data_IF_178376216065
#
_entry.id   IF_178376216065
#
_cell.length_a   1.000
_cell.length_b   1.000
_cell.length_c   1.000
_cell.angle_alpha   90.00
_cell.angle_beta   90.00
_cell.angle_gamma   90.00
#
_symmetry.space_group_name_H-M   'P 1'
#
loop_
_entity.id
_entity.type
_entity.pdbx_description
1 polymer ?
#
# COMPACT_ATOMS: atom_id res chain seq x y z
N UNK A 1 -39.06 35.11 -10.81
CA UNK A 1 -38.55 33.55 -11.44
C UNK A 1 -37.48 33.60 -11.46
N UNK A 2 -36.79 32.89 -11.07
CA UNK A 2 -35.60 32.24 -11.60
C UNK A 2 -35.14 31.01 -10.66
N UNK A 3 -34.79 30.19 -12.12
CA UNK A 3 -35.11 28.44 -11.55
C UNK A 3 -33.82 28.26 -11.73
N UNK A 4 -33.36 27.75 -10.31
CA UNK A 4 -32.46 27.00 -9.77
C UNK A 4 -32.00 25.69 -10.65
N UNK A 5 -31.12 25.34 -11.26
CA UNK A 5 -30.51 24.69 -11.85
C UNK A 5 -29.82 24.11 -11.25
N UNK A 6 -30.08 22.79 -10.34
CA UNK A 6 -29.41 21.95 -9.65
C UNK A 6 -28.62 21.10 -11.14
N UNK A 7 -27.20 21.45 -10.74
CA UNK A 7 -26.13 20.25 -11.70
C UNK A 7 -25.81 19.62 -10.88
N UNK A 8 -27.35 18.34 -10.77
CA UNK A 8 -26.42 17.20 -10.51
C UNK A 8 -25.29 16.53 -11.30
N UNK A 9 -24.23 16.72 -11.05
CA UNK A 9 -22.69 15.95 -12.06
C UNK A 9 -23.61 14.63 -11.69
N UNK A 10 -24.02 13.88 -13.18
CA UNK A 10 -23.74 12.75 -13.14
C UNK A 10 -22.17 12.26 -13.57
N UNK A 11 -21.44 11.81 -12.06
CA UNK A 11 -20.66 11.24 -12.15
C UNK A 11 -21.06 9.67 -13.00
N UNK A 12 -20.90 9.73 -13.97
CA UNK A 12 -21.54 8.25 -15.18
C UNK A 12 -20.39 7.31 -13.87
N UNK A 13 -20.70 6.40 -12.82
CA UNK A 13 -20.39 4.93 -13.24
C UNK A 13 -19.27 3.98 -13.78
N UNK A 14 -18.10 3.95 -14.27
CA UNK A 14 -17.27 3.85 -14.59
C UNK A 14 -17.92 1.80 -15.36
N UNK A 15 -18.94 1.39 -14.54
CA UNK A 15 -19.60 0.47 -15.11
C UNK A 15 -18.90 -0.77 -14.56
N UNK A 16 -18.11 -0.77 -13.38
CA UNK A 16 -17.32 -1.83 -13.13
C UNK A 16 -18.12 -2.55 -11.43
N UNK A 17 -18.03 -3.66 -11.69
CA UNK A 17 -18.51 -4.37 -10.67
C UNK A 17 -17.75 -3.46 -9.25
N UNK A 18 -18.07 -3.58 -8.45
CA UNK A 18 -17.71 -3.70 -7.29
C UNK A 18 -16.86 -4.34 -6.60
N UNK A 19 -15.44 -3.71 -5.95
CA UNK A 19 -14.22 -4.56 -5.77
C UNK A 19 -13.67 -4.04 -4.35
N UNK A 20 -13.64 -5.06 -3.63
CA UNK A 20 -12.49 -4.98 -2.23
C UNK A 20 -11.52 -5.23 -2.53
N UNK A 21 -10.21 -4.19 -2.57
CA UNK A 21 -8.94 -4.05 -2.15
C UNK A 21 -8.33 -4.04 -0.73
N UNK A 22 -7.55 -5.30 -0.42
CA UNK A 22 -6.76 -4.76 0.65
C UNK A 22 -5.35 -4.78 0.70
N UNK A 23 -4.42 -4.15 1.64
CA UNK A 23 -2.94 -4.06 1.53
C UNK A 23 -2.51 -4.12 3.34
N UNK A 24 -1.50 -4.87 3.41
CA UNK A 24 -1.12 -5.23 4.53
C UNK A 24 0.56 -5.43 4.64
N UNK A 25 1.14 -5.08 5.42
CA UNK A 25 2.49 -5.28 5.60
C UNK A 25 2.45 -6.61 6.68
N UNK A 26 2.74 -8.05 6.31
CA UNK A 26 2.38 -8.74 7.80
C UNK A 26 3.86 -8.76 8.03
N UNK A 27 4.76 -8.29 7.97
CA UNK A 27 6.11 -8.82 8.59
C UNK A 27 6.64 -9.93 8.95
N UNK A 28 6.71 -10.62 7.88
CA UNK A 28 6.77 -12.57 8.05
C UNK A 28 5.43 -13.40 7.82
N UNK A 29 5.41 -13.28 6.57
CA UNK A 29 4.19 -14.51 6.23
C UNK A 29 3.75 -15.79 7.26
N UNK A 30 4.33 -16.06 7.21
CA UNK A 30 4.69 -17.64 8.22
C UNK A 30 4.41 -17.31 8.79
N UNK A 31 4.73 -16.06 10.13
CA UNK A 31 4.39 -15.99 11.28
C UNK A 31 3.47 -15.34 11.60
N UNK A 32 2.80 -14.50 11.00
CA UNK A 32 1.34 -13.68 10.60
C UNK A 32 0.15 -14.27 10.56
N UNK A 33 0.45 -15.61 9.59
CA UNK A 33 -0.72 -16.73 9.52
C UNK A 33 -1.14 -17.44 10.53
N UNK A 34 -0.41 -17.10 11.82
CA UNK A 34 -0.77 -18.14 13.07
C UNK A 34 -1.12 -17.08 14.01
N UNK A 35 -0.83 -15.64 13.88
CA UNK A 35 -1.41 -15.02 14.52
C UNK A 35 -2.56 -13.74 14.27
N UNK A 36 -3.67 -14.24 13.35
CA UNK A 36 -4.47 -13.58 12.88
C UNK A 36 -4.61 -13.26 11.51
N UNK A 37 -3.83 -13.35 10.55
CA UNK A 37 -3.43 -13.18 8.91
C UNK A 37 -5.03 -14.24 8.16
N UNK A 38 -4.27 -15.60 8.66
CA UNK A 38 -5.73 -16.65 7.85
C UNK A 38 -6.92 -16.04 8.37
N UNK A 39 -7.48 -15.59 9.71
CA UNK A 39 -8.71 -15.24 9.86
C UNK A 39 -9.33 -13.73 9.05
N UNK A 40 -8.44 -13.10 9.07
CA UNK A 40 -8.54 -12.07 8.17
C UNK A 40 -8.98 -12.13 6.58
N UNK A 41 -7.53 -13.19 6.58
CA UNK A 41 -8.21 -13.33 4.86
C UNK A 41 -9.66 -13.83 4.55
N UNK A 42 -9.86 -15.03 5.40
CA UNK A 42 -10.97 -15.71 5.35
C UNK A 42 -12.48 -14.80 5.17
N UNK A 43 -12.36 -13.91 6.61
CA UNK A 43 -13.51 -12.60 6.84
C UNK A 43 -13.46 -11.50 6.18
N UNK A 44 -12.39 -10.93 5.42
CA UNK A 44 -12.72 -9.94 4.76
C UNK A 44 -13.13 -10.02 3.22
N UNK A 45 -13.59 -10.67 2.56
CA UNK A 45 -13.75 -10.88 1.38
C UNK A 45 -13.41 -9.67 0.44
N UNK A 46 -12.15 -9.62 0.46
CA UNK A 46 -11.24 -8.82 -0.62
C UNK A 46 -11.19 -9.83 -1.72
N UNK A 47 -11.57 -8.75 -2.77
CA UNK A 47 -11.19 -9.39 -4.10
C UNK A 47 -9.91 -9.78 -4.77
N UNK A 48 -8.94 -8.08 -4.12
CA UNK A 48 -7.38 -8.67 -4.08
C UNK A 48 -7.12 -8.03 -2.83
N UNK A 49 -5.82 -8.98 -2.54
CA UNK A 49 -4.85 -8.73 -1.43
C UNK A 49 -3.34 -8.82 -1.68
N UNK A 50 -2.88 -7.63 -1.07
CA UNK A 50 -1.35 -6.88 -1.16
C UNK A 50 -0.69 -7.42 0.21
N UNK A 51 0.17 -8.12 -0.06
CA UNK A 51 0.78 -8.36 0.79
C UNK A 51 2.53 -7.40 1.02
N UNK A 52 3.34 -7.09 1.65
CA UNK A 52 4.17 -6.85 2.08
C UNK A 52 4.88 -7.51 2.95
N UNK A 53 6.37 -7.34 3.10
CA UNK A 53 7.48 -8.33 3.68
C UNK A 53 6.55 -9.26 4.04
N UNK A 54 6.84 -10.38 3.07
CA UNK A 54 6.28 -11.92 3.21
C UNK A 54 7.69 -12.87 4.00
N UNK A 55 8.93 -12.25 3.56
CA UNK A 55 9.99 -12.64 4.41
C UNK A 55 10.08 -14.09 4.34
N UNK A 56 9.79 -14.79 2.59
CA UNK A 56 9.30 -16.25 2.70
C UNK A 56 9.67 -16.41 0.89
N UNK A 57 10.24 -17.28 0.72
CA UNK A 57 9.68 -17.75 -0.93
C UNK A 57 8.63 -18.67 -1.24
N UNK A 58 8.00 -18.41 -1.89
CA UNK A 58 6.47 -18.96 -2.04
C UNK A 58 6.57 -20.63 -2.16
N UNK A 59 7.38 -21.23 -2.09
CA UNK A 59 7.32 -22.70 -1.92
C UNK A 59 7.27 -23.00 -0.20
N UNK A 60 7.70 -21.86 0.73
CA UNK A 60 7.91 -22.02 1.98
C UNK A 60 6.71 -21.58 2.92
N UNK A 61 5.53 -21.26 1.86
CA UNK A 61 4.02 -20.69 2.53
C UNK A 61 3.40 -22.08 1.58
N UNK A 62 2.14 -22.83 2.55
CA UNK A 62 1.21 -23.45 2.17
C UNK A 62 -0.09 -22.33 1.93
N UNK A 63 -0.01 -22.62 0.32
CA UNK A 63 -0.95 -21.24 -0.35
C UNK A 63 -2.27 -22.39 -0.57
N UNK A 64 -2.40 -23.58 -0.05
CA UNK A 64 -4.20 -24.13 0.08
C UNK A 64 -4.73 -23.38 0.78
N UNK A 65 -4.32 -22.65 2.00
CA UNK A 65 -5.18 -21.58 2.57
C UNK A 65 -5.77 -20.27 1.75
N UNK A 66 -4.97 -20.29 0.82
CA UNK A 66 -5.70 -18.72 -0.45
C UNK A 66 -6.58 -19.68 -1.30
N UNK A 67 -7.35 -20.51 -0.81
CA UNK A 67 -8.64 -21.41 -1.96
C UNK A 67 -9.17 -20.39 -2.59
N UNK A 68 -9.48 -20.60 -3.86
CA UNK A 68 -10.06 -19.12 -4.43
C UNK A 68 -9.31 -18.35 -4.93
N UNK A 69 -7.92 -18.04 -4.36
CA UNK A 69 -6.78 -16.92 -4.96
C UNK A 69 -6.15 -17.64 -5.74
N UNK A 70 -5.92 -17.05 -7.15
CA UNK A 70 -4.44 -16.92 -7.83
C UNK A 70 -3.57 -15.72 -7.04
N UNK A 71 -2.11 -16.44 -7.39
CA UNK A 71 -0.81 -16.08 -6.61
C UNK A 71 0.30 -15.92 -7.36
N UNK A 72 0.64 -14.04 -7.40
CA UNK A 72 1.38 -13.62 -7.74
C UNK A 72 2.99 -13.69 -6.83
N UNK A 73 3.96 -13.86 -6.84
CA UNK A 73 4.98 -13.88 -5.65
C UNK A 73 6.71 -12.91 -6.30
N UNK A 74 7.09 -11.92 -5.12
CA UNK A 74 8.27 -11.45 -5.67
C UNK A 74 8.75 -11.34 -4.57
N UNK A 75 9.78 -12.41 -4.46
CA UNK A 75 11.00 -12.76 -2.93
C UNK A 75 12.14 -12.07 -3.37
N UNK A 76 13.04 -11.16 -2.24
CA UNK A 76 14.10 -10.46 -2.38
C UNK A 76 15.05 -12.33 -2.31
N UNK A 77 16.23 -11.58 -3.01
CA UNK A 77 17.33 -12.36 -2.93
C UNK A 77 17.93 -13.35 -2.29
N UNK A 78 18.08 -11.99 -1.17
CA UNK A 78 18.45 -12.25 0.38
C UNK A 78 16.88 -13.21 0.96
N UNK A 79 17.45 -14.59 1.50
CA UNK A 79 16.63 -15.56 2.58
C UNK A 79 15.61 -14.58 3.42
N UNK A 80 14.43 -14.62 4.10
CA UNK A 80 13.99 -14.08 5.03
C UNK A 80 13.70 -12.37 5.09
N UNK A 81 13.85 -12.05 3.96
CA UNK A 81 14.29 -10.52 3.78
C UNK A 81 13.08 -9.61 2.93
N UNK A 82 12.41 -8.61 3.10
CA UNK A 82 11.90 -8.04 1.76
C UNK A 82 10.62 -8.99 1.66
N UNK A 83 10.29 -8.83 0.38
CA UNK A 83 9.17 -9.87 -0.67
C UNK A 83 7.67 -9.13 -0.09
N UNK A 84 7.22 -9.79 -1.67
CA UNK A 84 5.40 -9.00 -2.07
C UNK A 84 5.19 -10.04 -2.59
N UNK A 85 3.80 -9.87 -2.40
CA UNK A 85 3.03 -11.03 -2.83
C UNK A 85 1.36 -10.48 -3.29
N UNK A 86 1.26 -10.41 -4.34
CA UNK A 86 -0.84 -10.41 -4.71
C UNK A 86 -1.51 -11.20 -4.58
N UNK A 87 -2.59 -11.82 -4.14
CA UNK A 87 -3.63 -12.83 -4.14
C UNK A 87 -4.88 -12.22 -4.93
N UNK A 88 -5.57 -13.09 -5.68
CA UNK A 88 -6.70 -12.34 -6.32
C UNK A 88 -7.61 -13.36 -6.22
N UNK A 89 -8.92 -13.27 -6.30
CA UNK A 89 -9.90 -13.82 -6.62
C UNK A 89 -10.37 -13.32 -7.93
N UNK A 90 -10.39 -12.55 -8.68
CA UNK A 90 -10.25 -11.78 -9.96
C UNK A 90 -9.32 -11.87 -10.77
N UNK A 91 -9.46 -12.47 -11.97
CA UNK A 91 -8.70 -12.94 -13.11
C UNK A 91 -7.57 -11.58 -13.41
N UNK A 92 -6.41 -11.60 -13.15
CA UNK A 92 -5.71 -10.51 -14.09
C UNK A 92 -5.73 -10.75 -15.20
N UNK A 93 -5.23 -10.06 -16.32
CA UNK A 93 -4.88 -10.11 -17.76
C UNK A 93 -3.24 -10.14 -17.96
N UNK A 94 -2.35 -9.68 -17.25
CA UNK A 94 -1.28 -9.74 -17.26
C UNK A 94 -0.57 -9.91 -15.60
N UNK A 95 0.70 -9.84 -15.30
CA UNK A 95 1.50 -9.46 -14.45
C UNK A 95 2.57 -9.13 -14.35
N UNK A 96 3.81 -8.16 -13.65
CA UNK A 96 4.80 -7.78 -14.04
C UNK A 96 5.55 -8.41 -12.72
N UNK A 97 6.60 -8.56 -12.75
CA UNK A 97 7.64 -8.34 -11.39
C UNK A 97 8.87 -7.30 -11.63
N UNK A 98 9.09 -6.56 -10.03
CA UNK A 98 9.70 -4.96 -10.41
C UNK A 98 9.21 -4.37 -10.97
N UNK A 99 10.60 -3.16 -11.24
CA UNK A 99 10.33 -2.41 -12.06
C UNK A 99 10.81 -2.27 -13.37
N UNK A 100 11.59 -3.34 -13.89
CA UNK A 100 12.57 -3.28 -14.91
C UNK A 100 13.98 -2.60 -14.41
N UNK A 101 14.53 -2.50 -13.52
CA UNK A 101 15.65 -2.02 -12.80
C UNK A 101 16.85 -3.55 -12.11
N UNK A 102 17.46 -3.34 -12.81
CA UNK A 102 18.38 -4.73 -11.96
C UNK A 102 18.85 -3.97 -10.50
N UNK A 103 18.94 -2.41 -10.56
CA UNK A 103 19.77 -2.20 -9.19
C UNK A 103 18.33 -2.42 -8.48
N UNK A 104 17.21 -2.08 -9.05
CA UNK A 104 16.22 -2.12 -7.94
C UNK A 104 15.57 -3.06 -7.26
N UNK A 105 15.50 -4.01 -8.12
CA UNK A 105 14.31 -5.46 -8.24
C UNK A 105 15.24 -6.75 -7.46
N UNK A 106 16.16 -6.41 -7.13
CA UNK A 106 16.25 -7.27 -6.29
C UNK A 106 16.06 -7.79 -4.86
N UNK A 107 15.54 -7.10 -4.52
CA UNK A 107 14.76 -6.88 -3.33
C UNK A 107 13.37 -7.39 -2.91
N UNK A 108 13.18 -7.89 -4.19
CA UNK A 108 11.46 -8.38 -4.27
C UNK A 108 10.43 -7.07 -3.51
N UNK A 109 9.99 -5.82 -3.99
CA UNK A 109 9.89 -5.01 -3.50
C UNK A 109 8.29 -4.32 -4.34
N UNK A 110 8.41 -5.04 -5.64
CA UNK A 110 7.30 -4.47 -6.98
C UNK A 110 6.74 -5.61 -7.44
N UNK A 111 5.84 -5.52 -7.25
CA UNK A 111 4.65 -6.37 -8.37
C UNK A 111 3.55 -5.44 -9.08
N UNK A 112 3.03 -5.75 -10.15
CA UNK A 112 1.92 -4.96 -10.94
C UNK A 112 1.21 -6.07 -11.34
N UNK A 113 -0.34 -6.13 -10.61
CA UNK A 113 -1.02 -6.94 -12.09
C UNK A 113 -2.01 -5.89 -12.81
N UNK A 114 -2.54 -6.37 -14.33
CA UNK A 114 -3.14 -5.49 -15.02
C UNK A 114 -4.38 -6.27 -14.93
N UNK A 115 -5.40 -5.43 -14.45
CA UNK A 115 -6.95 -5.58 -14.75
C UNK A 115 -7.46 -5.10 -15.86
N UNK A 116 -8.75 -5.18 -16.38
CA UNK A 116 -9.31 -5.21 -17.79
C UNK A 116 -9.62 -3.53 -17.44
N UNK A 117 -9.27 -2.59 -16.21
CA UNK A 117 -9.57 -1.04 -16.40
C UNK A 117 -8.63 -0.48 -16.04
N UNK A 118 -7.27 -1.53 -14.95
CA UNK A 118 -6.37 -0.52 -14.14
C UNK A 118 -5.96 -1.54 -13.66
N UNK A 119 -4.33 -0.75 -13.37
CA UNK A 119 -3.28 -1.74 -12.68
C UNK A 119 -3.47 -1.69 -11.18
N UNK A 120 -2.64 -2.94 -10.57
CA UNK A 120 -3.02 -2.61 -9.45
C UNK A 120 -1.25 -2.84 -8.87
N UNK A 121 -0.32 -2.01 -8.58
CA UNK A 121 1.13 -2.16 -8.19
C UNK A 121 1.01 -1.99 -6.65
N UNK A 122 1.57 -3.53 -5.62
CA UNK A 122 1.79 -3.39 -5.01
C UNK A 122 3.42 -2.88 -4.14
N UNK A 123 3.76 -2.39 -3.46
CA UNK A 123 5.19 -1.78 -3.45
C UNK A 123 5.41 -2.16 -1.75
N UNK A 124 6.61 -2.60 -1.46
CA UNK A 124 7.61 -1.91 0.00
C UNK A 124 8.65 -1.13 -0.54
N UNK A 125 8.23 0.05 -0.08
CA UNK A 125 9.60 0.85 -0.31
C UNK A 125 10.46 0.59 0.49
N UNK A 126 12.22 0.92 0.10
CA UNK A 126 12.96 1.04 1.14
C UNK A 126 13.35 1.65 2.29
N UNK A 127 13.22 0.95 3.66
CA UNK A 127 13.53 2.24 4.71
C UNK A 127 15.07 2.76 4.42
N UNK A 128 15.28 3.99 4.98
CA UNK A 128 16.10 4.89 5.01
C UNK A 128 17.04 4.39 5.61
N UNK A 129 16.83 3.55 6.83
CA UNK A 129 17.53 3.17 8.09
C UNK A 129 18.04 4.12 9.28
N UNK A 130 18.23 3.50 10.17
CA UNK A 130 18.84 4.35 11.39
C UNK A 130 19.97 5.49 10.92
N UNK A 131 19.79 6.84 11.31
CA UNK A 131 20.54 7.96 10.80
C UNK A 131 20.82 8.07 9.41
N UNK A 132 19.61 7.50 9.10
CA UNK A 132 19.02 7.62 7.44
C UNK A 132 20.15 7.85 6.47
N UNK A 133 21.32 6.03 6.74
CA UNK A 133 22.49 5.63 5.79
C UNK A 133 22.08 5.26 4.83
N UNK A 134 20.70 4.54 4.73
CA UNK A 134 20.04 4.89 3.61
C UNK A 134 19.26 5.40 2.70
N UNK A 135 19.22 6.55 3.03
CA UNK A 135 18.34 8.23 2.40
C UNK A 135 18.65 7.96 0.48
N UNK A 136 20.26 8.43 0.56
CA UNK A 136 20.42 8.46 -0.45
C UNK A 136 19.95 7.34 -2.02
N UNK A 137 20.17 6.01 -1.61
CA UNK A 137 19.51 5.21 -1.71
C UNK A 137 17.72 4.90 -2.11
N UNK A 138 17.18 5.96 -1.04
CA UNK A 138 15.62 5.43 -1.10
C UNK A 138 15.45 6.77 -2.04
N UNK A 139 15.58 7.73 -2.19
CA UNK A 139 15.38 8.96 -2.97
C UNK A 139 15.67 8.53 -4.64
N UNK A 140 16.64 7.98 -4.76
CA UNK A 140 16.83 7.24 -6.28
C UNK A 140 16.14 6.13 -6.65
N UNK A 141 15.38 5.35 -5.70
CA UNK A 141 14.49 4.54 -5.86
C UNK A 141 12.89 5.06 -6.09
N UNK A 142 12.84 6.16 -5.08
CA UNK A 142 11.68 6.92 -5.12
C UNK A 142 11.39 7.27 -6.66
N UNK A 143 12.57 7.95 -7.06
CA UNK A 143 12.19 8.79 -8.13
C UNK A 143 12.38 6.93 -9.58
N UNK A 144 12.69 6.37 -9.23
CA UNK A 144 12.72 5.59 -10.56
C UNK A 144 11.09 4.61 -10.50
N UNK A 145 10.58 4.46 -8.96
CA UNK A 145 8.96 4.06 -8.77
C UNK A 145 8.75 4.98 -9.45
N UNK A 146 8.17 6.39 -9.32
CA UNK A 146 7.23 7.29 -9.93
C UNK A 146 7.55 6.95 -11.26
N UNK A 147 8.66 7.33 -12.21
CA UNK A 147 9.02 6.96 -13.25
C UNK A 147 8.04 5.85 -13.59
N UNK A 148 8.05 4.69 -12.82
CA UNK A 148 7.50 3.45 -13.44
C UNK A 148 6.11 3.30 -13.24
N UNK A 149 5.21 3.78 -12.25
CA UNK A 149 4.13 4.20 -12.34
C UNK A 149 3.11 5.18 -13.33
N UNK A 150 3.75 6.24 -13.16
CA UNK A 150 3.74 6.94 -14.29
C UNK A 150 3.97 6.33 -15.95
N UNK A 151 4.80 5.73 -16.42
CA UNK A 151 4.81 4.67 -17.14
C UNK A 151 3.43 3.94 -17.51
N UNK A 152 3.12 3.17 -16.48
CA UNK A 152 1.83 2.63 -16.37
C UNK A 152 0.76 3.53 -16.54
N UNK A 153 0.19 4.30 -15.73
CA UNK A 153 -0.67 4.67 -16.19
C UNK A 153 -0.93 5.71 -17.74
N UNK A 154 -0.23 5.77 -18.29
CA UNK A 154 -0.08 6.62 -20.06
C UNK A 154 -0.86 4.96 -20.34
N UNK A 155 -0.79 3.84 -20.18
CA UNK A 155 -1.86 2.71 -20.53
C UNK A 155 -2.94 2.57 -19.92
N UNK A 156 -3.19 3.06 -18.61
CA UNK A 156 -4.96 2.47 -17.75
C UNK A 156 -4.12 3.26 -16.40
N UNK A 157 -5.12 3.41 -15.91
CA UNK A 157 -5.40 4.03 -14.64
C UNK A 157 -4.67 3.18 -13.36
N UNK A 158 -3.67 3.67 -12.32
CA UNK A 158 -2.90 2.95 -11.51
C UNK A 158 -3.93 2.93 -10.27
N UNK A 159 -3.75 1.57 -9.15
CA UNK A 159 -3.96 1.81 -8.15
C UNK A 159 -2.45 1.11 -7.41
N UNK A 160 -1.91 1.74 -6.51
CA UNK A 160 -0.62 1.57 -6.08
C UNK A 160 -1.05 1.44 -4.32
N UNK A 161 -0.67 0.57 -3.54
CA UNK A 161 -0.68 -0.19 -2.27
C UNK A 161 0.18 -0.14 -1.50
N UNK A 162 0.95 -0.32 -0.95
CA UNK A 162 1.53 -1.06 0.54
C UNK A 162 1.96 -0.32 1.30
N UNK A 163 3.34 -0.52 1.94
CA UNK A 163 4.03 0.27 2.67
C UNK A 163 5.69 1.02 2.33
N UNK A 164 4.99 2.25 1.93
CA UNK A 164 5.76 3.46 1.65
C UNK A 164 7.02 3.61 2.18
N UNK A 165 7.04 3.60 3.34
CA UNK A 165 7.85 3.06 4.51
C UNK A 165 8.23 5.80 5.08
N UNK A 166 7.26 5.83 4.69
CA UNK A 166 7.22 7.15 4.99
C UNK A 166 5.86 7.79 5.86
N UNK A 167 5.73 8.59 7.20
CA UNK A 167 4.52 9.56 7.12
C UNK A 167 4.48 11.19 6.51
N UNK A 168 3.94 11.19 5.80
CA UNK A 168 3.37 12.53 4.94
C UNK A 168 3.07 13.30 5.71
N UNK A 169 2.81 13.94 5.95
CA UNK A 169 2.08 15.03 7.19
C UNK A 169 2.67 14.90 9.19
N UNK A 170 2.27 16.17 9.20
CA UNK A 170 2.67 15.82 11.16
C UNK A 170 1.00 15.31 11.64
N UNK A 171 0.35 14.70 10.83
CA UNK A 171 -1.30 14.32 11.31
C UNK A 171 -0.83 13.01 10.98
N UNK A 172 -0.01 12.69 10.41
CA UNK A 172 0.11 11.06 9.67
C UNK A 172 1.45 10.10 10.91
N UNK A 173 1.49 10.97 12.10
CA UNK A 173 1.94 9.82 12.95
C UNK A 173 1.96 11.08 14.88
N UNK A 174 2.36 10.08 15.12
CA UNK A 174 2.25 10.46 16.97
C UNK A 174 3.22 10.71 17.10
N UNK A 175 3.62 12.48 17.72
CA UNK A 175 4.81 13.13 18.41
C UNK A 175 5.55 13.48 16.52
N UNK A 176 5.17 14.17 15.99
CA UNK A 176 6.06 14.44 14.47
C UNK A 176 7.02 15.55 15.25
N UNK A 177 7.10 16.15 16.17
CA UNK A 177 8.14 16.94 16.24
C UNK A 177 9.56 16.08 17.11
N UNK A 178 9.70 15.76 17.97
CA UNK A 178 10.62 14.43 18.00
C UNK A 178 10.86 13.10 17.10
N UNK A 179 10.29 13.08 16.17
CA UNK A 179 10.49 12.53 15.53
C UNK A 179 10.99 12.99 13.94
N UNK A 180 11.20 14.01 13.57
CA UNK A 180 11.82 14.87 12.55
C UNK A 180 12.87 14.39 12.24
N UNK A 181 13.55 14.05 11.02
CA UNK A 181 15.07 13.16 10.88
C UNK A 181 14.78 11.77 11.27
N UNK A 182 14.02 11.42 11.59
CA UNK A 182 14.01 10.17 11.99
C UNK A 182 13.55 9.40 10.39
N UNK A 183 14.07 7.97 10.49
CA UNK A 183 13.59 7.29 8.86
C UNK A 183 12.09 7.11 8.96
N UNK A 184 11.56 7.12 7.48
CA UNK A 184 10.44 7.22 7.61
C UNK A 184 9.58 9.13 7.72
N UNK A 185 10.03 9.91 8.41
CA UNK A 185 9.87 11.57 8.73
C UNK A 185 10.81 12.50 8.54
N UNK A 186 11.79 12.39 7.98
CA UNK A 186 12.72 13.28 7.30
C UNK A 186 12.26 14.27 6.08
N UNK A 187 12.60 15.10 6.08
CA UNK A 187 11.71 16.56 5.20
C UNK A 187 11.97 15.27 3.34
N UNK A 188 13.10 15.47 3.42
CA UNK A 188 13.45 14.80 1.65
C UNK A 188 12.22 13.70 1.68
N UNK A 189 12.24 12.21 2.25
CA UNK A 189 11.40 11.36 1.90
C UNK A 189 9.85 12.17 2.31
N UNK A 190 9.30 13.21 3.05
CA UNK A 190 8.11 13.43 2.65
C UNK A 190 7.76 14.49 0.78
N UNK A 191 9.06 15.26 1.11
CA UNK A 191 8.76 15.58 0.07
C UNK A 191 8.92 14.67 -1.40
N UNK A 192 9.59 13.47 -0.95
CA UNK A 192 9.86 12.50 -2.61
C UNK A 192 7.91 12.15 -2.36
N UNK A 193 7.48 11.82 -1.33
CA UNK A 193 6.20 11.05 -1.19
C UNK A 193 5.08 12.88 -2.24
N UNK A 194 5.13 13.97 -1.37
CA UNK A 194 4.93 14.63 -2.54
C UNK A 194 4.86 14.85 -3.83
N UNK A 195 6.21 14.21 -4.29
CA UNK A 195 5.91 14.63 -5.30
C UNK A 195 5.13 13.31 -6.64
N UNK A 196 4.63 12.53 -5.36
CA UNK A 196 3.61 11.04 -6.20
C UNK A 196 2.15 12.27 -6.39
N UNK A 197 1.73 12.49 -5.13
CA UNK A 197 0.99 13.64 -5.38
C UNK A 197 1.04 14.67 -6.06
N UNK A 198 1.81 15.42 -6.62
CA UNK A 198 2.25 16.55 -7.74
C UNK A 198 2.03 15.74 -8.98
N UNK A 199 2.51 14.66 -9.47
CA UNK A 199 2.17 14.09 -10.68
C UNK A 199 1.13 13.27 -10.32
N UNK A 200 0.23 13.40 -9.71
CA UNK A 200 -1.55 13.13 -10.50
C UNK A 200 -2.35 12.18 -9.52
N UNK A 201 -1.18 11.61 -8.74
CA UNK A 201 -1.77 10.44 -7.29
C UNK A 201 -2.38 11.10 -6.79
N UNK A 202 -3.31 10.42 -5.96
CA UNK A 202 -4.46 10.74 -4.91
C UNK A 202 -3.87 10.22 -3.63
N UNK A 203 -4.08 10.50 -2.34
CA UNK A 203 -3.62 10.00 -1.24
C UNK A 203 -4.62 9.56 -0.78
N UNK A 204 -5.58 8.24 -0.92
CA UNK A 204 -6.95 7.59 -1.26
C UNK A 204 -7.78 7.88 0.32
N UNK A 205 -6.98 7.79 1.57
CA UNK A 205 -7.44 7.26 2.39
C UNK A 205 -7.48 8.75 2.98
N UNK A 206 -7.27 9.57 2.74
CA UNK A 206 -7.20 11.24 3.48
C UNK A 206 -8.06 12.15 2.25
N UNK A 207 -8.50 11.42 1.13
CA UNK A 207 -9.82 12.11 0.61
C UNK A 207 -11.33 11.53 1.33
N UNK A 208 -10.43 10.29 1.91
CA UNK A 208 -12.25 10.27 2.69
C UNK A 208 -12.06 10.66 4.13
N UNK A 209 -10.97 10.98 4.94
CA UNK A 209 -10.57 10.84 6.41
C UNK A 209 -9.83 11.77 6.76
N UNK A 210 -9.92 12.88 6.73
CA UNK A 210 -9.19 13.92 7.44
C UNK A 210 -8.43 13.90 9.28
N UNK A 211 -9.01 13.12 9.82
CA UNK A 211 -9.04 13.17 10.93
C UNK A 211 -7.19 12.81 11.68
N UNK A 212 -6.74 13.01 12.31
CA UNK A 212 -5.63 13.00 12.84
C UNK A 212 -5.39 11.37 13.78
N UNK A 213 -4.73 10.67 14.07
CA UNK A 213 -4.69 9.51 15.18
C UNK A 213 -4.72 8.76 14.04
N UNK A 214 -4.83 8.68 13.02
CA UNK A 214 -5.56 7.22 11.93
C UNK A 214 -3.76 6.51 11.86
N UNK A 215 -3.72 5.63 12.23
CA UNK A 215 -2.24 5.31 11.78
C UNK A 215 -2.20 3.56 11.30
N UNK A 216 -1.37 3.04 10.92
CA UNK A 216 -1.36 1.56 9.62
C UNK A 216 0.13 0.87 10.99
N UNK A 217 0.73 1.46 11.83
CA UNK A 217 2.43 0.58 12.28
C UNK A 217 2.60 1.40 13.42
N UNK A 218 2.85 0.33 14.51
CA UNK A 218 3.40 0.76 15.31
C UNK A 218 4.64 0.00 16.16
N UNK A 219 5.39 0.72 16.75
CA UNK A 219 6.86 -0.01 17.01
C UNK A 219 6.13 -0.81 18.28
N UNK A 220 7.02 -2.31 17.78
CA UNK A 220 7.18 -3.19 18.58
C UNK A 220 8.29 -2.76 19.95
N UNK A 221 9.12 -1.89 19.97
CA UNK A 221 9.79 -1.59 20.79
C UNK A 221 9.81 -1.06 22.36
N UNK A 222 8.71 0.05 21.86
CA UNK A 222 7.76 0.22 23.12
C UNK A 222 6.33 -0.99 23.93
N UNK A 223 6.41 -1.11 24.66
CA UNK A 223 5.54 -1.92 25.12
C UNK A 223 4.15 -0.51 25.27
N UNK A 224 3.22 -1.33 24.69
CA UNK A 224 1.16 -0.65 24.81
C UNK A 224 1.49 0.82 23.39
N UNK A 225 2.56 0.65 22.87
CA UNK A 225 2.35 1.28 21.93
C UNK A 225 1.20 1.54 20.63
N UNK A 226 0.45 0.39 20.46
CA UNK A 226 -0.42 0.15 19.99
C UNK A 226 -1.59 0.71 20.80
N UNK A 227 -1.61 0.20 21.84
CA UNK A 227 -2.93 0.16 22.38
C UNK A 227 -2.81 1.94 23.19
N UNK A 228 -1.81 2.43 23.18
CA UNK A 228 -1.82 4.27 23.64
C UNK A 228 -2.12 5.09 22.30
N UNK A 229 -1.79 4.23 21.16
CA UNK A 229 -2.11 4.84 19.71
C UNK A 229 -0.78 5.85 19.34
N UNK A 230 0.38 5.21 19.61
CA UNK A 230 1.40 5.93 19.57
C UNK A 230 2.23 5.24 17.83
N UNK A 231 1.51 5.79 17.02
CA UNK A 231 1.83 4.98 15.71
C UNK A 231 2.09 5.72 14.69
N UNK A 232 2.20 5.20 13.38
CA UNK A 232 2.30 5.76 12.33
C UNK A 232 1.52 5.52 11.02
N UNK A 233 1.14 6.47 9.88
CA UNK A 233 0.42 6.21 8.82
C UNK A 233 1.23 5.75 8.15
N UNK A 234 1.73 4.74 7.34
CA UNK A 234 2.86 3.91 6.66
C UNK A 234 2.70 3.33 5.31
N UNK A 235 1.64 2.56 5.22
CA UNK A 235 0.74 2.03 4.55
C UNK A 235 -0.02 2.80 3.73
N UNK A 236 -0.42 2.82 2.57
CA UNK A 236 -1.26 3.51 2.07
C UNK A 236 -1.94 2.92 0.50
N UNK A 237 -3.19 3.73 0.00
CA UNK A 237 -3.47 3.71 -1.49
C UNK A 237 -3.69 4.66 -2.10
N UNK A 238 -2.55 4.67 -3.03
CA UNK A 238 -2.69 5.77 -3.96
C UNK A 238 -3.17 5.61 -5.30
N UNK A 239 -4.03 6.36 -5.77
CA UNK A 239 -4.82 6.39 -6.45
C UNK A 239 -4.71 7.31 -8.48
N UNK A 240 -4.23 7.13 -9.25
CA UNK A 240 -4.76 7.67 -10.38
C UNK A 240 -5.48 8.69 -10.19
N UNK A 241 -5.65 10.16 -10.89
CA UNK A 241 -6.43 10.92 -10.36
C UNK A 241 -7.64 10.81 -11.46
N UNK A 242 -8.09 9.98 -12.10
CA UNK A 242 -8.97 9.22 -13.43
C UNK A 242 -9.68 8.56 -12.12
N UNK A 243 -9.33 7.57 -11.66
CA UNK A 243 -10.11 6.60 -10.59
C UNK A 243 -10.94 7.41 -9.31
N UNK A 244 -10.83 8.72 -9.22
CA UNK A 244 -11.42 9.63 -8.25
C UNK A 244 -12.66 8.99 -8.41
N UNK A 245 -13.97 9.03 -9.46
CA UNK A 245 -15.17 8.74 -9.50
C UNK A 245 -15.29 7.36 -9.03
N UNK A 246 -14.38 6.49 -9.23
CA UNK A 246 -14.68 5.20 -8.74
C UNK A 246 -14.13 4.45 -7.27
N UNK A 247 -13.62 5.63 -6.89
CA UNK A 247 -13.58 5.94 -5.16
C UNK A 247 -14.37 5.73 -4.22
N UNK A 248 -14.87 4.26 -3.12
CA UNK A 248 -15.81 4.49 -2.27
C UNK A 248 -15.75 4.92 -0.86
N UNK A 249 -14.72 4.03 -0.48
CA UNK A 249 -14.06 4.57 0.91
C UNK A 249 -12.92 3.88 0.96
N UNK A 250 -11.36 4.65 1.89
CA UNK A 250 -10.88 3.67 2.50
C UNK A 250 -10.28 3.93 3.82
N UNK A 251 -10.20 2.40 4.47
CA UNK A 251 -10.68 2.50 5.87
C UNK A 251 -9.52 1.54 6.41
N UNK A 252 -8.73 2.30 7.50
CA UNK A 252 -7.42 1.70 7.84
C UNK A 252 -7.93 1.08 9.20
N UNK A 253 -7.49 -0.87 8.94
CA UNK A 253 -8.35 -1.50 9.91
C UNK A 253 -7.41 -1.98 11.42
N UNK A 254 -7.35 -0.50 12.23
CA UNK A 254 -6.76 -0.60 13.49
C UNK A 254 -7.16 -2.06 14.46
N UNK A 255 -8.50 -2.64 14.22
CA UNK A 255 -8.82 -3.86 15.05
C UNK A 255 -8.46 -4.95 14.75
N UNK A 256 -7.55 -4.86 13.69
CA UNK A 256 -7.04 -6.23 12.54
C UNK A 256 -5.40 -6.54 13.39
N UNK A 257 -5.34 -7.78 14.22
CA UNK A 257 -4.22 -8.01 14.78
C UNK A 257 -3.20 -9.39 13.65
N UNK A 258 -1.94 -9.26 13.98
CA UNK A 258 -1.05 -10.29 13.58
C UNK A 258 0.21 -9.67 13.00
N UNK A 259 0.17 -8.47 12.63
CA UNK A 259 1.28 -7.92 12.62
C UNK A 259 1.53 -6.60 13.37
N UNK A 260 2.75 -5.61 13.30
CA UNK A 260 3.21 -4.69 13.48
C UNK A 260 2.35 -3.61 12.65
N UNK A 261 1.67 -4.12 11.76
CA UNK A 261 1.32 -3.03 10.48
C UNK A 261 -0.42 -3.37 11.08
N UNK A 262 -1.57 -2.62 10.69
CA UNK A 262 -2.70 -3.45 10.37
C UNK A 262 -3.21 -2.89 8.66
N UNK A 263 -4.21 -3.79 8.25
CA UNK A 263 -4.48 -3.59 7.17
C UNK A 263 -5.25 -2.17 6.53
N UNK A 264 -4.80 -1.97 5.31
CA UNK A 264 -5.98 -0.72 4.56
C UNK A 264 -6.71 -1.37 3.41
N UNK A 265 -8.11 -1.20 3.77
CA UNK A 265 -8.84 -1.30 3.07
C UNK A 265 -9.40 -0.53 2.00
N UNK A 266 -9.46 -0.77 0.73
CA UNK A 266 -10.18 -0.14 -0.17
C UNK A 266 -11.63 -0.48 -0.91
N UNK A 267 -12.51 0.44 -1.06
CA UNK A 267 -13.50 -0.41 -1.87
C UNK A 267 -13.32 0.74 -2.95
N UNK A 268 -13.95 -0.16 -4.55
CA UNK A 268 -13.59 0.57 -5.70
C UNK A 268 -15.34 0.23 -6.46
N UNK A 269 -15.96 0.98 -7.63
CA UNK A 269 -16.55 0.56 -8.13
C UNK A 269 -17.77 1.65 -8.60
#
# INVERSE_FOLDING_TARGET
>A
MAANKNSTSDAAALGWAPMKLTTWNVNGIRASLNKGLREYLFDSGADVICLQETKAMQEQVDLTFFGGYQAVWNSAEKKGYSGTCILSRVPWLSHEIGMGSADHDREGRVITTEFAEFYVVTVYTPNSQAELARLPYRLQWDDVFRAFIKRLERKKPVLVCGDLNVAHQEIDLANPKSNRMNPGFSDEERDSFTRHLDAGFLDVFREFDQSPGRYTWWTQRTPDARMKNIGWRLDYWLASGALRPALKSCTIRDDVHGSDHCPVELMIG
#
